data_IF_405662132441
#
_entry.id   IF_405662132441
#
_cell.length_a   1.000
_cell.length_b   1.000
_cell.length_c   1.000
_cell.angle_alpha   90.00
_cell.angle_beta   90.00
_cell.angle_gamma   90.00
#
_symmetry.space_group_name_H-M   'P 1'
#
loop_
_entity.id
_entity.type
_entity.pdbx_description
1 polymer ?
2 water ?
#
# COMPACT_ATOMS: atom_id res chain seq x y z
N UNK A 1 5.42 7.08 22.76
CA UNK A 1 6.13 8.15 22.08
C UNK A 1 5.61 8.15 20.63
N UNK A 2 5.81 9.27 19.91
CA UNK A 2 5.21 9.48 18.60
C UNK A 2 6.26 9.78 17.55
N UNK A 3 5.98 9.42 16.30
CA UNK A 3 6.82 9.86 15.19
C UNK A 3 5.93 10.46 14.11
N UNK A 4 6.50 11.37 13.36
CA UNK A 4 5.88 11.97 12.19
C UNK A 4 6.55 11.38 10.97
N UNK A 5 5.74 10.79 10.08
CA UNK A 5 6.25 10.18 8.87
C UNK A 5 6.33 11.21 7.75
N UNK A 6 7.34 11.05 6.90
CA UNK A 6 7.33 11.77 5.63
C UNK A 6 7.76 10.82 4.53
N UNK A 7 7.18 11.03 3.35
CA UNK A 7 7.52 10.24 2.17
C UNK A 7 8.80 10.82 1.56
N UNK A 8 9.92 10.13 1.72
CA UNK A 8 11.15 10.59 1.10
C UNK A 8 11.13 10.33 -0.40
N UNK A 9 10.76 9.10 -0.78
CA UNK A 9 10.70 8.66 -2.16
C UNK A 9 9.50 7.75 -2.32
N UNK A 10 8.99 7.66 -3.55
CA UNK A 10 7.73 6.95 -3.79
C UNK A 10 7.65 6.60 -5.26
N UNK A 11 7.31 5.34 -5.56
CA UNK A 11 7.17 4.94 -6.96
C UNK A 11 6.16 3.81 -7.01
N UNK A 12 5.06 4.01 -7.73
CA UNK A 12 4.06 2.97 -7.93
C UNK A 12 3.96 2.68 -9.42
N UNK A 13 4.20 1.43 -9.80
CA UNK A 13 4.19 1.05 -11.20
C UNK A 13 3.34 -0.20 -11.35
N UNK A 14 3.10 -0.57 -12.60
CA UNK A 14 2.23 -1.70 -12.87
C UNK A 14 2.50 -2.22 -14.27
N UNK A 15 2.06 -3.45 -14.52
CA UNK A 15 2.21 -4.07 -15.82
C UNK A 15 0.95 -4.87 -16.13
N UNK A 16 0.52 -4.85 -17.39
CA UNK A 16 -0.57 -5.70 -17.84
C UNK A 16 -1.95 -5.30 -17.38
N UNK A 17 -2.10 -4.12 -16.79
CA UNK A 17 -3.37 -3.73 -16.18
C UNK A 17 -4.41 -3.31 -17.22
N UNK A 18 -5.65 -3.70 -16.99
CA UNK A 18 -6.78 -3.15 -17.72
C UNK A 18 -6.95 -1.67 -17.36
N UNK A 19 -7.62 -0.90 -18.24
CA UNK A 19 -7.86 0.52 -17.93
C UNK A 19 -8.42 0.79 -16.53
N UNK A 20 -9.47 0.06 -16.12
CA UNK A 20 -10.04 0.34 -14.79
C UNK A 20 -9.06 -0.06 -13.69
N UNK A 21 -8.33 -1.17 -13.87
CA UNK A 21 -7.36 -1.57 -12.86
C UNK A 21 -6.27 -0.52 -12.72
N UNK A 22 -5.78 0.01 -13.85
CA UNK A 22 -4.74 1.03 -13.79
C UNK A 22 -5.25 2.31 -13.13
N UNK A 23 -6.46 2.73 -13.48
CA UNK A 23 -7.08 3.89 -12.83
C UNK A 23 -7.16 3.69 -11.31
N UNK A 24 -7.66 2.53 -10.89
CA UNK A 24 -7.78 2.25 -9.46
C UNK A 24 -6.42 2.27 -8.77
N UNK A 25 -5.43 1.64 -9.39
CA UNK A 25 -4.09 1.56 -8.82
C UNK A 25 -3.48 2.94 -8.65
N UNK A 26 -3.61 3.80 -9.68
CA UNK A 26 -3.02 5.13 -9.58
C UNK A 26 -3.72 5.95 -8.52
N UNK A 27 -5.04 5.81 -8.40
CA UNK A 27 -5.77 6.53 -7.38
C UNK A 27 -5.36 6.08 -5.97
N UNK A 28 -5.25 4.77 -5.79
CA UNK A 28 -4.71 4.22 -4.54
C UNK A 28 -3.34 4.77 -4.23
N UNK A 29 -2.44 4.75 -5.22
CA UNK A 29 -1.07 5.17 -5.00
C UNK A 29 -1.01 6.63 -4.57
N UNK A 30 -1.79 7.49 -5.23
CA UNK A 30 -1.79 8.90 -4.86
C UNK A 30 -2.39 9.10 -3.47
N UNK A 31 -3.45 8.36 -3.14
CA UNK A 31 -4.04 8.43 -1.82
C UNK A 31 -3.03 8.03 -0.75
N UNK A 32 -2.28 6.96 -1.01
CA UNK A 32 -1.29 6.46 -0.07
C UNK A 32 -0.18 7.47 0.14
N UNK A 33 0.32 8.04 -0.97
CA UNK A 33 1.39 9.02 -0.87
C UNK A 33 0.96 10.22 -0.05
N UNK A 34 -0.28 10.71 -0.27
CA UNK A 34 -0.75 11.86 0.49
C UNK A 34 -1.04 11.52 1.95
N UNK A 35 -1.56 10.31 2.21
CA UNK A 35 -1.93 9.98 3.57
C UNK A 35 -0.70 9.71 4.43
N UNK A 36 0.34 9.10 3.85
CA UNK A 36 1.52 8.78 4.66
C UNK A 36 2.37 10.01 4.95
N UNK A 37 2.41 10.97 4.03
CA UNK A 37 3.21 12.15 4.24
C UNK A 37 2.59 13.01 5.34
N UNK A 38 3.39 13.31 6.37
CA UNK A 38 3.01 14.01 7.60
C UNK A 38 2.14 13.19 8.54
N UNK A 39 2.04 11.89 8.33
CA UNK A 39 1.25 11.05 9.21
C UNK A 39 1.92 10.94 10.58
N UNK A 40 1.16 11.16 11.64
CA UNK A 40 1.66 10.95 13.00
C UNK A 40 1.23 9.56 13.46
N UNK A 41 2.19 8.76 13.91
CA UNK A 41 1.94 7.37 14.29
C UNK A 41 2.67 7.07 15.60
N UNK A 42 2.00 6.35 16.47
CA UNK A 42 2.52 5.96 17.77
C UNK A 42 3.22 4.62 17.71
N UNK A 43 4.10 4.38 18.66
CA UNK A 43 4.76 3.08 18.73
C UNK A 43 3.74 1.98 18.90
N UNK A 44 3.88 0.94 18.08
CA UNK A 44 2.97 -0.17 18.09
C UNK A 44 1.67 0.08 17.37
N UNK A 45 1.47 1.27 16.80
CA UNK A 45 0.21 1.57 16.13
C UNK A 45 0.19 0.99 14.72
N UNK A 46 -0.97 0.46 14.33
CA UNK A 46 -1.21 -0.04 12.98
C UNK A 46 -2.24 0.85 12.30
N UNK A 47 -1.94 1.31 11.09
CA UNK A 47 -2.85 2.10 10.29
C UNK A 47 -3.10 1.38 8.97
N UNK A 48 -4.20 1.76 8.32
CA UNK A 48 -4.56 1.18 7.02
C UNK A 48 -5.09 2.27 6.10
N UNK A 49 -4.65 2.21 4.84
CA UNK A 49 -5.11 3.07 3.77
C UNK A 49 -5.75 2.18 2.72
N UNK A 50 -6.96 2.50 2.29
CA UNK A 50 -7.66 1.63 1.37
C UNK A 50 -8.28 2.44 0.23
N UNK A 51 -8.35 1.81 -0.93
CA UNK A 51 -9.10 2.36 -2.04
C UNK A 51 -9.87 1.24 -2.70
N UNK A 52 -11.15 1.50 -3.02
CA UNK A 52 -12.04 0.48 -3.56
C UNK A 52 -12.69 0.95 -4.86
N UNK A 53 -12.86 0.01 -5.79
CA UNK A 53 -13.71 0.13 -6.96
C UNK A 53 -14.89 -0.80 -6.77
N UNK A 54 -16.10 -0.27 -6.82
CA UNK A 54 -17.30 -1.10 -6.77
C UNK A 54 -18.10 -0.96 -8.05
N UNK A 55 -18.39 -2.10 -8.66
CA UNK A 55 -19.30 -2.25 -9.79
C UNK A 55 -20.26 -3.37 -9.43
N UNK A 56 -21.42 -3.44 -10.09
CA UNK A 56 -22.36 -4.53 -9.78
C UNK A 56 -21.74 -5.90 -9.91
N UNK A 57 -20.87 -6.11 -10.90
CA UNK A 57 -20.31 -7.42 -11.18
C UNK A 57 -19.06 -7.74 -10.37
N UNK A 58 -18.35 -6.73 -9.85
CA UNK A 58 -17.08 -7.03 -9.20
C UNK A 58 -16.67 -5.87 -8.30
N UNK A 59 -16.04 -6.19 -7.18
CA UNK A 59 -15.44 -5.17 -6.34
C UNK A 59 -13.95 -5.45 -6.19
N UNK A 60 -13.14 -4.39 -6.15
CA UNK A 60 -11.70 -4.51 -6.01
C UNK A 60 -11.28 -3.59 -4.88
N UNK A 61 -10.60 -4.14 -3.89
CA UNK A 61 -10.18 -3.36 -2.73
C UNK A 61 -8.67 -3.51 -2.60
N UNK A 62 -7.96 -2.39 -2.61
CA UNK A 62 -6.50 -2.37 -2.42
C UNK A 62 -6.23 -1.72 -1.08
N UNK A 63 -5.46 -2.40 -0.23
CA UNK A 63 -5.21 -1.89 1.11
C UNK A 63 -3.71 -1.95 1.40
N UNK A 64 -3.22 -0.92 2.09
CA UNK A 64 -1.85 -0.85 2.56
C UNK A 64 -1.94 -0.65 4.06
N UNK A 65 -1.34 -1.55 4.82
CA UNK A 65 -1.28 -1.43 6.27
C UNK A 65 0.15 -1.18 6.69
N UNK A 66 0.32 -0.32 7.71
CA UNK A 66 1.65 0.03 8.18
C UNK A 66 1.62 0.02 9.70
N UNK A 67 2.60 -0.63 10.30
CA UNK A 67 2.73 -0.69 11.75
C UNK A 67 4.12 -0.21 12.11
N UNK A 68 4.18 0.74 13.05
CA UNK A 68 5.43 1.19 13.67
C UNK A 68 5.79 0.16 14.73
N UNK A 69 6.62 -0.81 14.35
CA UNK A 69 6.89 -1.94 15.24
C UNK A 69 7.79 -1.51 16.39
N UNK A 70 8.81 -0.73 16.09
CA UNK A 70 9.72 -0.22 17.10
C UNK A 70 10.35 1.03 16.54
N UNK A 71 11.39 1.52 17.20
CA UNK A 71 12.07 2.71 16.71
C UNK A 71 12.64 2.46 15.33
N UNK A 72 12.23 3.29 14.37
CA UNK A 72 12.76 3.26 13.01
C UNK A 72 12.47 1.97 12.28
N UNK A 73 11.49 1.19 12.74
CA UNK A 73 11.21 -0.13 12.17
C UNK A 73 9.73 -0.29 11.87
N UNK A 74 9.42 -0.78 10.66
CA UNK A 74 8.07 -0.84 10.15
C UNK A 74 7.74 -2.23 9.67
N UNK A 75 6.46 -2.54 9.69
CA UNK A 75 5.92 -3.72 9.03
C UNK A 75 4.74 -3.29 8.18
N UNK A 76 4.76 -3.63 6.89
CA UNK A 76 3.73 -3.18 5.97
C UNK A 76 3.15 -4.37 5.21
N UNK A 77 1.89 -4.26 4.82
CA UNK A 77 1.23 -5.26 3.99
C UNK A 77 0.49 -4.55 2.86
N UNK A 78 0.75 -4.98 1.63
CA UNK A 78 -0.03 -4.57 0.48
C UNK A 78 -0.94 -5.73 0.10
N UNK A 79 -2.23 -5.47 -0.06
CA UNK A 79 -3.19 -6.54 -0.28
C UNK A 79 -4.21 -6.11 -1.32
N UNK A 80 -4.50 -6.99 -2.26
CA UNK A 80 -5.51 -6.80 -3.28
C UNK A 80 -6.56 -7.89 -3.08
N UNK A 81 -7.82 -7.48 -3.01
CA UNK A 81 -8.94 -8.41 -2.84
C UNK A 81 -9.95 -8.13 -3.94
N UNK A 82 -10.25 -9.13 -4.75
CA UNK A 82 -11.26 -9.01 -5.79
C UNK A 82 -12.43 -9.91 -5.44
N UNK A 83 -13.62 -9.35 -5.36
CA UNK A 83 -14.85 -10.10 -5.09
C UNK A 83 -15.65 -10.13 -6.38
N UNK A 84 -15.68 -11.29 -7.03
CA UNK A 84 -16.53 -11.53 -8.18
C UNK A 84 -17.38 -12.76 -7.94
N UNK A 85 -17.47 -13.66 -8.94
CA UNK A 85 -18.12 -14.96 -8.73
C UNK A 85 -17.48 -15.68 -7.56
N UNK A 86 -16.16 -15.56 -7.45
CA UNK A 86 -15.38 -16.03 -6.32
C UNK A 86 -14.55 -14.86 -5.81
N UNK A 87 -13.86 -15.07 -4.71
CA UNK A 87 -13.03 -14.04 -4.12
C UNK A 87 -11.58 -14.46 -4.26
N UNK A 88 -10.75 -13.54 -4.73
CA UNK A 88 -9.32 -13.76 -4.89
C UNK A 88 -8.59 -12.75 -4.03
N UNK A 89 -7.55 -13.21 -3.34
CA UNK A 89 -6.72 -12.32 -2.52
C UNK A 89 -5.27 -12.56 -2.87
N UNK A 90 -4.52 -11.49 -3.07
CA UNK A 90 -3.07 -11.58 -3.16
C UNK A 90 -2.47 -10.54 -2.23
N UNK A 91 -1.37 -10.88 -1.57
CA UNK A 91 -0.82 -9.92 -0.63
C UNK A 91 0.67 -10.18 -0.42
N UNK A 92 1.37 -9.15 0.05
CA UNK A 92 2.75 -9.28 0.46
C UNK A 92 2.98 -8.46 1.72
N UNK A 93 3.73 -9.03 2.65
CA UNK A 93 4.08 -8.38 3.91
C UNK A 93 5.61 -8.23 3.96
N UNK A 94 6.08 -7.05 4.36
CA UNK A 94 7.51 -6.76 4.38
C UNK A 94 7.83 -6.05 5.69
N UNK A 95 9.06 -6.22 6.15
CA UNK A 95 9.58 -5.50 7.30
C UNK A 95 10.72 -4.63 6.82
N UNK A 96 10.76 -3.38 7.26
CA UNK A 96 11.77 -2.48 6.72
C UNK A 96 12.08 -1.38 7.71
N UNK A 97 13.14 -0.63 7.43
CA UNK A 97 13.66 0.40 8.32
C UNK A 97 13.40 1.79 7.75
N UNK A 98 13.27 2.78 8.64
CA UNK A 98 13.22 4.16 8.20
C UNK A 98 14.44 4.48 7.34
N UNK A 99 14.22 5.23 6.27
CA UNK A 99 15.34 5.68 5.46
C UNK A 99 15.86 4.68 4.45
N UNK A 100 15.21 3.52 4.32
CA UNK A 100 15.57 2.52 3.33
C UNK A 100 14.41 2.24 2.39
N UNK A 101 14.70 2.05 1.12
CA UNK A 101 13.66 1.68 0.16
C UNK A 101 13.12 0.30 0.49
N UNK A 102 11.81 0.17 0.40
CA UNK A 102 11.14 -1.11 0.47
C UNK A 102 10.26 -1.26 -0.77
N UNK A 103 10.11 -2.50 -1.22
CA UNK A 103 9.34 -2.84 -2.40
C UNK A 103 8.30 -3.90 -2.03
N UNK A 104 7.06 -3.69 -2.46
CA UNK A 104 5.98 -4.66 -2.29
C UNK A 104 5.36 -4.93 -3.65
N UNK A 105 5.12 -6.20 -3.96
CA UNK A 105 4.66 -6.59 -5.29
C UNK A 105 3.50 -7.57 -5.19
N UNK A 106 2.48 -7.35 -6.01
CA UNK A 106 1.35 -8.25 -6.18
C UNK A 106 1.39 -8.76 -7.61
N UNK A 107 1.27 -10.07 -7.81
CA UNK A 107 1.19 -10.61 -9.17
C UNK A 107 -0.12 -11.38 -9.32
N UNK A 108 -0.81 -11.14 -10.43
CA UNK A 108 -2.10 -11.71 -10.76
C UNK A 108 -2.00 -12.49 -12.06
N UNK A 109 -2.98 -13.36 -12.35
CA UNK A 109 -3.00 -14.03 -13.66
C UNK A 109 -3.03 -13.04 -14.81
N UNK A 110 -2.69 -13.57 -16.00
CA UNK A 110 -2.73 -12.86 -17.27
C UNK A 110 -1.75 -11.69 -17.28
N UNK A 111 -0.60 -11.87 -16.63
CA UNK A 111 0.50 -10.94 -16.77
C UNK A 111 0.37 -9.64 -16.02
N UNK A 112 -0.43 -9.61 -14.96
CA UNK A 112 -0.69 -8.39 -14.20
C UNK A 112 0.25 -8.31 -13.01
N UNK A 113 0.86 -7.14 -12.81
CA UNK A 113 1.76 -6.90 -11.70
C UNK A 113 1.46 -5.51 -11.15
N UNK A 114 1.46 -5.39 -9.82
CA UNK A 114 1.36 -4.11 -9.12
C UNK A 114 2.59 -3.96 -8.24
N UNK A 115 3.32 -2.85 -8.38
CA UNK A 115 4.58 -2.70 -7.63
C UNK A 115 4.60 -1.37 -6.92
N UNK A 116 4.89 -1.40 -5.62
CA UNK A 116 4.98 -0.21 -4.78
C UNK A 116 6.37 -0.14 -4.18
N UNK A 117 7.03 1.00 -4.34
CA UNK A 117 8.35 1.21 -3.75
C UNK A 117 8.31 2.52 -3.00
N UNK A 118 8.86 2.54 -1.78
CA UNK A 118 8.86 3.80 -1.04
C UNK A 118 9.95 3.81 0.02
N UNK A 119 10.21 5.02 0.53
CA UNK A 119 11.22 5.27 1.54
C UNK A 119 10.62 6.28 2.50
N UNK A 120 10.65 5.97 3.79
CA UNK A 120 9.98 6.77 4.82
C UNK A 120 11.02 7.45 5.71
N UNK A 121 10.78 8.72 6.01
CA UNK A 121 11.47 9.43 7.07
C UNK A 121 10.63 9.33 8.33
N UNK A 122 11.28 9.07 9.47
CA UNK A 122 10.60 8.95 10.75
C UNK A 122 11.19 10.00 11.70
N UNK A 123 10.44 11.07 11.97
CA UNK A 123 10.93 12.15 12.84
C UNK A 123 10.31 12.01 14.23
N UNK A 124 11.13 11.97 15.26
CA UNK A 124 10.60 11.87 16.62
C UNK A 124 9.94 13.18 17.03
N UNK A 125 8.71 13.07 17.57
CA UNK A 125 8.00 14.27 17.98
C UNK A 125 7.39 14.08 19.37
#
# INVERSE_FOLDING_TARGET
>A
KKIKLNIKEFKATAEGLSPEEKELWDKFAEKLKAELNNKIINLGEKIEIEEELKTPTKSIKITFSLELVSEDTFKATLKLEIKGKETIVEEETVEFKAGETVKLTIKLPDGKTFTLELKLEATKI
#
